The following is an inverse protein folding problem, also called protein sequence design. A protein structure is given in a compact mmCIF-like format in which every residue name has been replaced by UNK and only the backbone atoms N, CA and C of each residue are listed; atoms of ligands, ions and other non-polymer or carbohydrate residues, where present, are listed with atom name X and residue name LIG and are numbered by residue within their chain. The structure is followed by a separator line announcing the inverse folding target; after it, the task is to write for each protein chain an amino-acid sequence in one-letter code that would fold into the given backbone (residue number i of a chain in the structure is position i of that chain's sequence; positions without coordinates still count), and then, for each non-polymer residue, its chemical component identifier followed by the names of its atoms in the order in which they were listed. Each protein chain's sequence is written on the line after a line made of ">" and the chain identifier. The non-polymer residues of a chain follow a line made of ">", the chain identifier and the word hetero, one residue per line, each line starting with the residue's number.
data_IF_278029725395
#
_entry.id   IF_278029725395
#
_cell.length_a   1.000
_cell.length_b   1.000
_cell.length_c   1.000
_cell.angle_alpha   90.00
_cell.angle_beta   90.00
_cell.angle_gamma   90.00
#
_symmetry.space_group_name_H-M   'P 1'
#
loop_
_entity.id
_entity.type
_entity.pdbx_description
1 polymer ?
#
# COMPACT_ATOMS: atom_id res chain seq x y z
N UNK A 1 6.14 27.05 3.83
CA UNK A 1 7.62 27.33 3.83
C UNK A 1 8.53 25.92 3.70
N UNK A 2 8.08 25.08 4.22
CA UNK A 2 8.43 23.89 3.85
C UNK A 2 9.00 23.30 2.80
N UNK A 3 7.78 22.73 1.64
CA UNK A 3 7.60 22.88 0.42
C UNK A 3 8.48 23.59 -0.55
N UNK A 4 7.71 24.55 0.28
CA UNK A 4 8.71 25.95 -0.35
C UNK A 4 10.36 25.96 -0.62
N UNK A 5 10.77 25.45 -0.15
CA UNK A 5 12.35 25.47 0.85
C UNK A 5 12.56 24.22 -0.12
N UNK A 6 12.26 23.29 0.12
CA UNK A 6 12.22 21.51 -0.91
C UNK A 6 12.57 21.96 -2.70
N UNK A 7 11.31 22.36 -2.93
CA UNK A 7 11.53 23.12 -4.13
C UNK A 7 12.67 23.77 -4.84
N UNK A 8 12.57 24.88 -4.01
CA UNK A 8 14.16 25.65 -4.09
C UNK A 8 15.13 24.98 -4.41
N UNK A 9 15.46 23.86 -3.12
CA UNK A 9 16.34 22.85 -3.37
C UNK A 9 16.53 22.31 -4.62
N UNK A 10 15.86 22.55 -5.18
CA UNK A 10 15.43 21.34 -6.43
C UNK A 10 15.61 22.07 -7.28
N UNK A 11 15.38 23.22 -7.55
CA UNK A 11 15.53 23.84 -8.66
C UNK A 11 16.82 24.51 -8.75
N UNK A 12 17.68 24.37 -7.70
CA UNK A 12 19.39 24.74 -7.60
C UNK A 12 19.91 24.43 -8.93
N UNK A 13 20.44 24.62 -9.69
CA UNK A 13 21.66 24.07 -10.54
C UNK A 13 22.44 23.27 -9.44
N UNK A 14 22.94 21.63 -10.15
CA UNK A 14 23.82 21.17 -8.90
C UNK A 14 22.97 20.46 -8.11
N UNK A 15 22.00 20.72 -7.91
CA UNK A 15 21.33 20.10 -6.98
C UNK A 15 21.27 19.18 -6.52
N UNK A 16 22.04 18.77 -4.90
CA UNK A 16 21.72 17.00 -4.53
C UNK A 16 20.66 16.29 -4.46
N UNK A 17 19.57 16.75 -4.76
CA UNK A 17 18.20 16.46 -4.68
C UNK A 17 18.39 15.79 -6.17
N UNK A 18 18.46 16.11 -7.28
CA UNK A 18 18.20 16.01 -8.59
C UNK A 18 19.22 14.54 -8.97
N UNK A 19 18.88 13.50 -10.17
CA UNK A 19 19.60 12.60 -10.80
C UNK A 19 21.00 13.43 -11.85
N UNK A 20 21.37 12.13 -11.89
CA UNK A 20 21.94 12.55 -12.98
C UNK A 20 21.72 13.55 -14.15
N UNK A 21 22.37 14.50 -14.71
CA UNK A 21 21.83 15.47 -15.71
C UNK A 21 21.09 16.39 -15.34
N UNK A 22 20.54 16.25 -14.02
CA UNK A 22 19.24 17.17 -13.54
C UNK A 22 18.22 16.85 -13.37
N UNK A 23 18.21 15.61 -13.96
CA UNK A 23 16.88 14.47 -13.91
C UNK A 23 15.65 14.62 -12.69
N UNK A 24 15.06 14.41 -12.54
CA UNK A 24 13.77 14.26 -11.35
C UNK A 24 13.18 12.96 -11.28
N UNK A 25 13.59 12.16 -12.32
CA UNK A 25 13.25 10.76 -12.45
C UNK A 25 14.49 10.19 -13.24
N UNK A 26 15.06 9.29 -12.38
CA UNK A 26 15.44 8.93 -10.56
C UNK A 26 15.87 10.06 -10.58
N UNK A 27 15.52 10.22 -9.08
CA UNK A 27 16.34 11.11 -8.47
C UNK A 27 16.27 10.65 -7.21
N UNK A 28 17.54 11.52 -6.11
CA UNK A 28 18.20 11.00 -5.12
C UNK A 28 16.20 11.60 -4.22
N UNK A 29 15.68 12.59 -4.65
CA UNK A 29 14.75 13.71 -4.30
C UNK A 29 13.54 12.19 -4.06
N UNK A 30 13.39 11.37 -5.12
CA UNK A 30 12.47 10.31 -5.04
C UNK A 30 12.91 9.08 -4.48
N UNK A 31 14.12 9.05 -4.21
CA UNK A 31 14.33 7.75 -3.21
C UNK A 31 13.89 8.10 -1.88
N UNK A 32 14.16 9.20 -1.33
CA UNK A 32 14.05 9.97 0.15
C UNK A 32 13.15 10.67 0.22
N UNK A 33 11.87 10.29 -0.95
CA UNK A 33 10.24 10.83 -0.38
C UNK A 33 9.84 11.03 1.09
N UNK A 34 9.85 9.28 1.30
CA UNK A 34 9.71 9.30 2.73
C UNK A 34 10.09 9.46 4.08
N UNK A 35 11.51 9.69 3.76
CA UNK A 35 12.04 10.83 4.99
C UNK A 35 11.84 12.07 5.38
N UNK A 36 11.80 12.47 3.68
CA UNK A 36 11.01 14.46 3.95
C UNK A 36 9.38 14.33 3.93
N UNK A 37 8.58 13.64 3.66
CA UNK A 37 7.12 13.36 4.28
C UNK A 37 6.92 13.41 5.78
N UNK A 38 8.12 12.48 6.54
CA UNK A 38 8.28 12.38 7.99
C UNK A 38 8.38 13.70 8.54
N UNK A 39 9.76 14.47 8.12
CA UNK A 39 9.87 15.81 8.17
C UNK A 39 9.17 16.52 8.20
N UNK A 40 8.30 16.27 7.50
CA UNK A 40 7.29 17.59 6.81
C UNK A 40 6.08 17.06 8.24
N UNK A 41 5.38 16.10 8.26
CA UNK A 41 5.04 15.80 9.23
C UNK A 41 5.32 16.00 11.08
N UNK A 42 6.57 16.08 10.94
CA UNK A 42 7.13 15.96 12.77
C UNK A 42 7.04 17.83 12.96
N UNK A 43 7.43 18.65 11.73
CA UNK A 43 7.73 19.86 11.84
C UNK A 43 6.17 20.26 11.94
N UNK A 44 4.97 19.91 11.08
CA UNK A 44 3.88 20.60 11.43
C UNK A 44 3.13 20.44 13.12
N UNK A 45 3.57 18.64 13.14
CA UNK A 45 2.93 18.08 14.56
C UNK A 45 3.35 18.60 15.74
N UNK A 46 4.92 19.21 15.60
CA UNK A 46 5.51 19.98 16.48
C UNK A 46 5.29 21.19 16.44
N UNK A 47 4.70 22.12 15.64
CA UNK A 47 4.75 23.23 15.78
C UNK A 47 3.04 23.80 16.46
N UNK A 48 2.47 22.92 15.94
CA UNK A 48 0.92 22.77 16.14
C UNK A 48 0.76 22.57 17.91
N UNK A 49 1.89 20.62 18.41
CA UNK A 49 1.97 20.80 19.24
C UNK A 49 2.38 22.26 20.31
N UNK A 50 3.33 23.05 19.91
CA UNK A 50 4.10 24.64 21.08
C UNK A 50 2.93 25.40 20.86
N UNK A 51 1.78 25.52 19.52
CA UNK A 51 1.33 26.62 19.63
C UNK A 51 -0.07 26.66 20.68
N UNK A 52 -0.70 24.53 20.66
CA UNK A 52 -1.84 24.72 21.33
C UNK A 52 -1.29 24.19 22.63
N UNK A 53 0.22 24.11 23.48
CA UNK A 53 0.58 24.24 24.59
C UNK A 53 0.58 23.02 25.03
N UNK A 54 0.33 21.67 24.57
CA UNK A 54 0.64 20.30 24.17
C UNK A 54 2.23 20.06 24.54
N UNK A 55 3.16 20.47 23.59
CA UNK A 55 4.49 20.34 23.55
C UNK A 55 5.05 21.35 24.22
N UNK A 56 5.92 21.32 25.42
CA UNK A 56 6.08 22.45 26.26
C UNK A 56 7.64 22.55 26.37
N UNK A 57 8.18 21.48 26.07
CA UNK A 57 9.94 21.32 25.85
C UNK A 57 9.92 19.83 24.44
N UNK A 58 11.41 19.70 24.84
CA UNK A 58 11.98 18.61 23.66
C UNK A 58 11.54 17.44 24.38
N UNK A 59 11.20 17.48 25.53
CA UNK A 59 11.14 15.86 26.16
C UNK A 59 9.68 15.46 25.72
N UNK A 60 9.15 16.34 25.21
CA UNK A 60 7.66 16.18 25.59
C UNK A 60 7.49 15.53 23.90
N UNK A 61 8.33 16.08 22.74
CA UNK A 61 8.55 15.70 21.69
C UNK A 61 9.56 13.90 21.68
N UNK A 62 9.92 13.60 22.41
CA UNK A 62 10.44 12.23 23.25
C UNK A 62 9.82 11.75 23.02
N UNK A 63 8.62 12.20 24.42
CA UNK A 63 7.62 10.87 24.51
C UNK A 63 6.69 10.67 24.03
N UNK A 64 6.22 12.00 22.93
CA UNK A 64 4.98 11.39 21.90
C UNK A 64 5.61 10.40 20.57
N UNK A 65 6.83 10.42 20.27
CA UNK A 65 7.42 9.45 19.25
C UNK A 65 7.19 8.04 19.72
N UNK A 66 7.76 8.18 21.11
CA UNK A 66 8.26 6.79 22.16
C UNK A 66 7.09 6.20 21.80
N UNK A 67 5.57 6.91 22.70
CA UNK A 67 4.46 6.32 22.47
C UNK A 67 4.31 5.89 20.97
N UNK A 68 4.12 6.56 19.84
CA UNK A 68 4.20 5.52 18.47
C UNK A 68 4.43 4.75 18.48
N UNK A 69 5.57 5.01 18.80
CA UNK A 69 6.53 3.26 18.20
C UNK A 69 6.42 2.35 19.42
N UNK A 70 5.55 2.58 20.42
CA UNK A 70 5.07 1.43 21.27
C UNK A 70 3.62 1.06 20.77
N UNK A 71 3.05 1.73 20.24
CA UNK A 71 1.93 1.44 19.39
C UNK A 71 2.41 0.59 18.13
N UNK A 72 3.06 0.26 17.91
CA UNK A 72 3.86 -0.01 16.60
C UNK A 72 4.90 -1.59 16.91
N UNK A 73 4.75 -1.78 18.07
CA UNK A 73 5.75 -2.80 18.96
C UNK A 73 5.25 -4.53 18.38
N UNK A 74 3.95 -4.55 18.07
CA UNK A 74 3.10 -5.59 17.63
C UNK A 74 3.71 -6.06 15.82
N UNK A 75 3.56 -4.65 15.55
CA UNK A 75 4.24 -4.58 13.87
C UNK A 75 5.62 -5.08 13.81
N UNK A 76 6.29 -4.50 14.44
CA UNK A 76 7.88 -4.80 14.73
C UNK A 76 7.98 -6.22 14.89
N UNK A 77 7.18 -6.90 15.41
CA UNK A 77 7.67 -8.09 16.15
C UNK A 77 6.76 -9.70 14.87
N UNK A 78 5.66 -9.11 14.03
CA UNK A 78 5.17 -9.31 12.71
C UNK A 78 6.18 -9.52 11.72
N UNK A 79 6.78 -8.19 11.53
CA UNK A 79 7.82 -8.17 10.55
C UNK A 79 9.18 -8.87 10.67
N UNK A 80 9.45 -9.16 12.07
CA UNK A 80 10.76 -9.84 12.43
C UNK A 80 10.68 -10.95 11.85
N UNK A 81 9.46 -12.05 12.12
CA UNK A 81 8.77 -13.37 11.69
C UNK A 81 8.82 -13.52 10.19
N UNK A 82 7.98 -11.96 9.66
CA UNK A 82 7.95 -11.71 7.27
C UNK A 82 9.41 -12.09 7.13
N UNK A 83 10.08 -11.24 7.47
CA UNK A 83 11.67 -10.94 7.49
C UNK A 83 12.53 -12.36 7.27
N UNK A 84 12.20 -13.37 8.43
CA UNK A 84 13.16 -14.13 8.17
C UNK A 84 11.98 -15.32 7.29
N UNK A 85 11.38 -15.64 7.23
CA UNK A 85 10.23 -16.11 6.23
C UNK A 85 10.42 -16.42 4.82
N UNK A 86 10.95 -14.73 4.32
CA UNK A 86 10.85 -14.20 3.04
C UNK A 86 12.53 -14.34 2.80
N UNK A 87 13.69 -14.21 3.80
CA UNK A 87 15.14 -14.56 3.54
C UNK A 87 15.06 -16.13 3.41
N UNK A 88 14.43 -17.42 4.37
CA UNK A 88 14.42 -18.29 4.30
C UNK A 88 13.98 -18.88 2.87
N UNK A 89 12.58 -18.49 1.97
CA UNK A 89 12.27 -18.89 0.60
C UNK A 89 12.76 -18.23 -0.52
N UNK A 90 13.60 -17.30 -0.43
CA UNK A 90 14.38 -16.86 -1.34
C UNK A 90 15.28 -17.32 -1.47
N UNK A 91 16.16 -17.80 0.04
CA UNK A 91 17.29 -18.98 -0.40
C UNK A 91 17.00 -20.22 -0.37
N UNK A 92 15.82 -20.63 -0.25
CA UNK A 92 15.60 -21.92 -0.85
C UNK A 92 14.79 -22.10 -2.37
N UNK A 93 15.33 -21.29 -2.74
CA UNK A 93 14.50 -20.47 -4.38
C UNK A 93 13.34 -21.15 -4.51
N UNK A 94 12.19 -21.61 -3.21
CA UNK A 94 10.95 -21.40 -3.57
C UNK A 94 10.45 -20.56 -4.33
N UNK A 95 10.44 -19.27 -3.80
CA UNK A 95 9.95 -17.95 -4.48
C UNK A 95 9.90 -17.85 -5.98
N UNK A 96 11.31 -18.27 -5.89
CA UNK A 96 11.48 -18.58 -7.88
C UNK A 96 10.99 -19.58 -8.88
N UNK A 97 11.10 -20.87 -7.17
CA UNK A 97 10.12 -21.82 -8.62
C UNK A 97 8.77 -21.70 -8.44
N UNK A 98 8.41 -21.12 -7.57
CA UNK A 98 6.87 -20.95 -7.60
C UNK A 98 6.83 -20.07 -9.07
N UNK A 99 7.07 -18.82 -8.78
CA UNK A 99 7.28 -17.79 -9.95
C UNK A 99 6.82 -18.28 -11.12
N UNK A 100 7.81 -18.86 -11.31
CA UNK A 100 8.22 -19.67 -12.81
C UNK A 100 7.34 -20.10 -13.30
N UNK A 101 6.96 -21.76 -12.37
CA UNK A 101 5.65 -22.56 -12.99
C UNK A 101 4.28 -21.70 -13.05
N UNK A 102 4.38 -20.59 -11.82
CA UNK A 102 2.90 -20.38 -11.69
C UNK A 102 2.77 -19.15 -13.11
N UNK A 103 3.69 -18.65 -13.56
CA UNK A 103 3.76 -17.77 -14.56
C UNK A 103 3.90 -18.52 -16.25
N UNK A 104 4.82 -19.69 -15.69
CA UNK A 104 4.20 -20.53 -17.25
C UNK A 104 2.74 -21.21 -17.14
N UNK A 105 2.42 -21.64 -16.06
CA UNK A 105 1.07 -22.14 -15.62
C UNK A 105 -0.19 -20.99 -16.96
N UNK A 106 0.02 -19.90 -15.93
CA UNK A 106 -0.93 -18.55 -16.72
C UNK A 106 -0.62 -18.25 -18.01
N UNK A 107 0.50 -18.40 -18.16
CA UNK A 107 1.04 -18.15 -19.87
C UNK A 107 0.39 -19.50 -20.77
N UNK A 108 0.42 -20.48 -20.37
CA UNK A 108 -0.20 -21.63 -20.87
C UNK A 108 -1.67 -21.83 -21.27
N UNK A 109 -2.66 -21.39 -20.30
CA UNK A 109 -3.63 -21.33 -20.29
C UNK A 109 -3.97 -19.69 -21.00
N UNK A 110 -3.33 -19.08 -21.23
CA UNK A 110 -3.47 -17.85 -22.05
C UNK A 110 -4.29 -17.08 -20.89
N UNK A 111 -4.35 -17.00 -20.02
CA UNK A 111 -4.54 -15.86 -18.95
C UNK A 111 -4.15 -15.23 -18.55
N UNK A 112 -3.46 -14.29 -18.89
CA UNK A 112 -2.66 -12.95 -19.07
C UNK A 112 -3.70 -11.85 -19.37
N UNK A 113 -2.53 -10.71 -19.40
CA UNK A 113 -3.53 -9.13 -19.94
C UNK A 113 -4.31 -8.43 -18.37
N UNK A 114 -5.36 -7.94 -18.57
CA UNK A 114 -5.86 -6.89 -17.89
C UNK A 114 -6.78 -7.97 -16.64
N UNK A 115 -7.68 -9.15 -17.47
CA UNK A 115 -8.09 -9.63 -17.02
C UNK A 115 -7.54 -10.53 -15.67
N UNK A 116 -6.40 -11.04 -15.80
CA UNK A 116 -5.30 -11.20 -14.71
C UNK A 116 -5.19 -10.56 -13.30
N UNK A 117 -5.02 -9.53 -13.81
CA UNK A 117 -5.33 -8.35 -13.29
C UNK A 117 -6.32 -8.21 -12.01
N UNK A 118 -7.53 -7.90 -12.98
CA UNK A 118 -8.70 -7.77 -12.14
C UNK A 118 -8.80 -9.55 -11.41
N UNK A 119 -8.93 -10.83 -11.58
CA UNK A 119 -8.77 -12.14 -10.90
C UNK A 119 -7.46 -11.64 -9.64
N UNK A 120 -6.51 -11.31 -9.74
CA UNK A 120 -5.56 -11.12 -8.52
C UNK A 120 -6.54 -9.93 -7.64
N UNK A 121 -6.91 -8.82 -7.98
CA UNK A 121 -7.62 -7.37 -7.52
C UNK A 121 -8.82 -8.47 -6.53
N UNK A 122 -9.44 -9.54 -6.85
CA UNK A 122 -10.69 -10.39 -6.64
C UNK A 122 -10.47 -11.40 -5.22
N UNK A 123 -8.83 -11.82 -5.84
CA UNK A 123 -8.40 -13.02 -4.73
C UNK A 123 -7.86 -12.42 -3.86
N UNK A 124 -6.97 -10.80 -4.14
CA UNK A 124 -6.35 -10.00 -2.86
C UNK A 124 -7.71 -9.65 -1.84
N UNK A 125 -9.32 -9.16 -2.45
CA UNK A 125 -10.45 -8.93 -1.92
C UNK A 125 -10.83 -10.04 -0.90
N UNK A 126 -10.99 -11.34 -1.29
CA UNK A 126 -11.67 -12.76 -0.98
C UNK A 126 -10.86 -12.79 0.31
N UNK A 127 -9.02 -12.66 -0.21
CA UNK A 127 -7.83 -13.22 1.51
C UNK A 127 -8.05 -11.83 2.47
N UNK A 128 -8.92 -10.69 2.39
CA UNK A 128 -9.46 -9.38 3.19
C UNK A 128 -10.38 -10.35 4.51
N UNK A 129 -11.03 -11.27 3.97
CA UNK A 129 -11.40 -12.00 4.98
C UNK A 129 -11.30 -12.95 6.02
N UNK A 130 -9.90 -13.01 5.56
CA UNK A 130 -8.96 -14.34 6.11
C UNK A 130 -8.01 -12.93 7.33
N UNK A 131 -7.44 -12.30 6.20
CA UNK A 131 -6.60 -11.66 6.99
C UNK A 131 -6.49 -9.78 6.63
N UNK A 132 -7.13 -9.75 7.71
CA UNK A 132 -7.32 -7.81 8.07
C UNK A 132 -6.07 -6.83 7.52
N UNK A 133 -5.30 -7.75 8.11
CA UNK A 133 -3.95 -6.78 7.88
C UNK A 133 -3.23 -6.69 6.92
N UNK A 134 -3.55 -5.47 5.57
CA UNK A 134 -2.94 -4.91 4.72
C UNK A 134 -1.24 -5.01 4.95
N UNK A 135 -0.42 -4.79 5.99
CA UNK A 135 0.78 -5.29 6.11
C UNK A 135 0.83 -6.45 5.91
N UNK A 136 0.40 -7.00 6.79
CA UNK A 136 0.62 -9.07 6.78
C UNK A 136 0.37 -9.84 5.56
N UNK A 137 -1.12 -9.43 4.95
CA UNK A 137 -1.36 -9.86 3.84
C UNK A 137 -0.37 -9.64 2.36
N UNK A 138 -0.16 -8.19 2.67
CA UNK A 138 1.42 -7.94 1.47
C UNK A 138 2.43 -8.68 1.80
N UNK A 139 2.83 -9.03 3.18
CA UNK A 139 4.21 -9.73 2.87
C UNK A 139 3.96 -11.13 2.37
N UNK A 140 3.13 -12.16 2.55
CA UNK A 140 2.87 -13.25 2.13
C UNK A 140 2.29 -13.03 0.29
N UNK A 141 1.80 -12.26 0.35
CA UNK A 141 0.92 -11.62 -1.42
C UNK A 141 2.46 -11.52 -2.40
N UNK A 142 3.27 -10.53 -1.47
CA UNK A 142 3.97 -9.97 -2.38
C UNK A 142 5.92 -10.83 -3.29
N UNK A 143 5.98 -11.84 -2.32
CA UNK A 143 6.86 -12.68 -2.35
C UNK A 143 7.03 -13.58 -3.58
N UNK A 144 5.55 -13.96 -3.39
CA UNK A 144 4.76 -14.92 -4.98
C UNK A 144 4.05 -14.03 -6.03
N UNK A 145 3.77 -12.99 -5.56
CA UNK A 145 2.68 -12.75 -7.14
C UNK A 145 3.84 -11.69 -7.52
N UNK A 146 4.68 -10.60 -7.19
CA UNK A 146 5.56 -10.17 -7.37
C UNK A 146 6.00 -10.16 -8.53
N UNK A 147 7.34 -11.29 -8.26
CA UNK A 147 7.74 -12.17 -8.98
C UNK A 147 7.22 -12.78 -10.47
N UNK A 148 6.26 -13.70 -9.98
CA UNK A 148 5.10 -13.91 -10.95
C UNK A 148 4.66 -12.67 -11.77
N UNK A 149 4.66 -12.07 -11.68
CA UNK A 149 4.16 -10.92 -12.58
C UNK A 149 4.84 -10.13 -13.38
N UNK A 150 5.97 -9.95 -12.32
CA UNK A 150 7.44 -9.63 -13.05
C UNK A 150 8.46 -10.64 -14.72
N UNK A 151 7.74 -11.57 -14.05
CA UNK A 151 8.04 -12.52 -15.69
C UNK A 151 7.25 -12.84 -16.28
N UNK A 152 5.67 -12.00 -15.95
CA UNK A 152 5.01 -11.73 -16.99
C UNK A 152 5.08 -10.78 -17.97
N UNK A 153 5.95 -9.86 -17.63
CA UNK A 153 6.16 -8.67 -17.99
C UNK A 153 5.89 -7.57 -17.12
N UNK A 154 5.38 -7.28 -16.14
CA UNK A 154 4.56 -6.60 -15.31
C UNK A 154 5.40 -5.39 -14.24
N UNK A 155 5.20 -4.47 -14.45
CA UNK A 155 6.26 -3.64 -13.34
C UNK A 155 5.41 -3.93 -12.02
N UNK A 156 6.84 -4.12 -10.96
CA UNK A 156 6.27 -4.24 -9.78
C UNK A 156 5.41 -3.12 -8.74
N UNK A 157 5.54 -2.09 -9.11
CA UNK A 157 4.55 -1.12 -8.59
C UNK A 157 3.35 -1.17 -9.41
N UNK A 158 2.46 -1.86 -10.22
CA UNK A 158 1.54 -2.39 -10.80
C UNK A 158 0.99 -3.51 -10.26
N UNK A 159 1.56 -4.17 -9.82
CA UNK A 159 0.94 -5.49 -8.88
C UNK A 159 0.79 -4.62 -7.73
N UNK A 160 1.47 -3.95 -6.59
CA UNK A 160 1.57 -3.27 -6.09
C UNK A 160 0.00 -2.25 -5.62
N UNK A 161 -0.35 -1.48 -6.75
CA UNK A 161 -1.76 -0.75 -7.19
C UNK A 161 -2.64 -1.76 -7.24
N UNK A 162 -2.96 -3.04 -7.80
CA UNK A 162 -3.64 -3.86 -8.06
C UNK A 162 -4.21 -4.42 -6.61
N UNK A 163 -2.93 -5.02 -6.21
CA UNK A 163 -3.15 -5.43 -4.47
C UNK A 163 -3.68 -3.90 -3.51
N UNK A 164 -3.44 -2.83 -3.47
CA UNK A 164 -3.98 -2.14 -2.65
C UNK A 164 -5.28 -1.61 -3.00
N UNK A 165 -6.26 -1.85 -4.43
CA UNK A 165 -6.85 -2.05 -4.75
C UNK A 165 -8.16 -2.86 -4.10
N UNK A 166 -7.52 -3.80 -4.28
CA UNK A 166 -8.61 -5.49 -3.80
C UNK A 166 -8.20 -5.45 -1.99
N UNK A 167 -6.93 -4.76 -1.37
CA UNK A 167 -6.84 -4.55 0.12
C UNK A 167 -7.87 -3.47 0.41
N UNK A 168 -8.33 -2.46 0.04
CA UNK A 168 -8.85 -1.41 0.51
C UNK A 168 -10.56 -1.97 0.29
N UNK A 169 -11.22 -2.20 -0.78
CA UNK A 169 -12.03 -1.94 -1.22
C UNK A 169 -13.25 -3.23 -0.09
N UNK A 170 -12.60 -4.15 0.53
CA UNK A 170 -14.34 -5.23 1.28
C UNK A 170 -13.60 -5.02 2.78
N UNK A 171 -12.88 -4.62 2.74
CA UNK A 171 -12.34 -4.28 4.78
C UNK A 171 -13.37 -3.78 5.93
N UNK A 172 -14.45 -2.95 4.86
CA UNK A 172 -15.94 -2.61 5.66
C UNK A 172 -16.83 -3.36 5.99
N UNK A 173 -16.68 -4.75 5.40
CA UNK A 173 -17.81 -5.78 5.20
C UNK A 173 -17.27 -6.77 5.55
N UNK A 174 -15.77 -6.75 6.09
CA UNK A 174 -14.92 -8.21 6.94
C UNK A 174 -15.36 -7.99 8.51
N UNK A 175 -15.82 -9.27 9.22
CA UNK A 175 -16.38 -9.62 10.48
C UNK A 175 -15.21 -9.50 11.53
N UNK A 176 -14.14 -9.42 10.59
CA UNK A 176 -12.49 -9.78 11.62
C UNK A 176 -11.91 -7.66 11.51
N UNK A 177 -12.52 -7.24 11.25
CA UNK A 177 -11.99 -5.75 11.19
C UNK A 177 -12.32 -5.16 12.52
N UNK A 178 -11.08 -4.45 13.07
CA UNK A 178 -11.35 -4.27 14.42
C UNK A 178 -12.11 -2.97 14.68
N UNK A 179 -12.20 -2.16 13.64
CA UNK A 179 -13.22 -0.83 13.85
C UNK A 179 -14.91 -1.26 13.76
N UNK A 180 -14.87 -2.30 13.52
CA UNK A 180 -15.96 -2.81 12.69
C UNK A 180 -17.06 -2.76 14.26
N UNK A 181 -16.77 -3.22 15.77
CA UNK A 181 -17.83 -2.75 16.70
C UNK A 181 -17.54 -1.43 17.15
N UNK A 182 -16.68 -0.25 16.75
CA UNK A 182 -17.20 0.78 17.46
C UNK A 182 -17.91 1.34 16.43
N UNK A 183 -17.55 1.05 15.17
CA UNK A 183 -18.90 1.29 14.18
C UNK A 183 -20.23 0.75 14.07
N UNK A 184 -20.71 -0.41 14.34
CA UNK A 184 -21.90 -0.96 15.53
C UNK A 184 -22.00 -0.47 16.55
N UNK A 185 -21.14 0.13 17.37
CA UNK A 185 -21.90 0.87 18.85
C UNK A 185 -22.45 2.10 18.66
N UNK A 186 -21.44 2.70 17.59
CA UNK A 186 -22.21 4.07 17.13
C UNK A 186 -23.76 3.84 16.23
N UNK A 187 -23.72 2.59 15.23
CA UNK A 187 -24.91 2.72 15.03
C UNK A 187 -25.94 2.43 15.77
N UNK A 188 -26.09 1.82 16.34
CA UNK A 188 -26.33 1.36 17.93
C UNK A 188 -27.47 2.48 19.14
N UNK A 189 -26.33 3.48 18.82
CA UNK A 189 -27.24 4.30 19.42
C UNK A 189 -28.25 5.33 18.51
N UNK A 190 -28.42 4.89 17.17
CA UNK A 190 -29.66 5.52 16.38
C UNK A 190 -30.46 4.25 16.17
N UNK A 191 -30.18 3.22 15.89
CA UNK A 191 -31.02 2.16 15.19
C UNK A 191 -30.27 0.90 16.91
N UNK A 192 -31.81 0.53 17.88
CA UNK A 192 -30.87 -0.14 18.72
C UNK A 192 -30.68 -1.68 18.25
N UNK A 193 -31.78 -1.71 16.95
CA UNK A 193 -31.67 -3.55 16.44
C UNK A 193 -30.51 -3.70 15.39
N UNK A 194 -30.11 -2.72 15.32
CA UNK A 194 -28.54 -2.76 14.35
C UNK A 194 -27.57 -3.57 15.39
N UNK A 195 -27.52 -4.88 14.09
CA UNK A 195 -26.49 -6.24 14.47
C UNK A 195 -25.54 -5.61 13.60
N UNK A 196 -24.53 -6.48 13.57
CA UNK A 196 -23.44 -7.12 12.49
C UNK A 196 -23.90 -7.36 11.09
N UNK A 197 -24.65 -8.54 10.78
CA UNK A 197 -25.57 -8.63 9.89
C UNK A 197 -26.38 -6.99 9.38
N UNK A 198 -26.94 -6.29 9.74
CA UNK A 198 -27.25 -5.23 9.77
C UNK A 198 -26.41 -4.49 8.99
N UNK A 199 -25.25 -4.22 9.42
CA UNK A 199 -23.64 -3.16 9.29
C UNK A 199 -23.44 -3.71 8.02
N UNK A 200 -23.24 -5.34 7.79
CA UNK A 200 -22.55 -5.60 6.63
C UNK A 200 -23.40 -5.83 5.63
N UNK A 201 -24.69 -6.19 5.63
CA UNK A 201 -25.71 -5.86 4.57
C UNK A 201 -25.93 -4.72 4.00
N UNK A 202 -25.65 -3.63 5.07
CA UNK A 202 -25.67 -1.70 4.76
C UNK A 202 -24.57 -1.53 3.96
N UNK A 203 -23.46 -1.78 4.47
CA UNK A 203 -22.09 -1.94 3.85
C UNK A 203 -21.57 -2.79 2.51
N UNK A 204 -22.61 -3.96 2.33
CA UNK A 204 -21.98 -4.79 0.89
C UNK A 204 -22.04 -3.82 -0.11
N UNK A 205 -23.35 -3.26 -0.61
CA UNK A 205 -23.53 -2.30 -1.55
C UNK A 205 -22.03 -1.61 -1.66
N UNK A 206 -21.62 -0.66 -0.99
CA UNK A 206 -20.49 0.32 -1.21
C UNK A 206 -19.44 -0.14 -1.10
N UNK A 207 -18.87 -1.65 -0.90
CA UNK A 207 -17.63 -2.08 -0.75
C UNK A 207 -17.90 -2.78 -2.36
N UNK A 208 -19.23 -3.69 -3.08
CA UNK A 208 -19.02 -3.57 -4.52
C UNK A 208 -18.75 -2.38 -5.37
N UNK A 209 -19.50 -1.48 -5.14
CA UNK A 209 -19.68 0.07 -5.70
C UNK A 209 -17.99 0.45 -5.93
N UNK A 210 -17.27 0.44 -4.46
CA UNK A 210 -16.13 0.85 -4.61
C UNK A 210 -15.16 0.10 -5.25
N UNK A 211 -15.24 -1.64 -5.32
CA UNK A 211 -14.45 -2.41 -5.73
C UNK A 211 -14.17 -1.86 -8.12
N UNK A 212 -15.82 -2.05 -7.86
CA UNK A 212 -15.92 -1.79 -9.48
C UNK A 212 -15.58 -0.19 -9.77
N UNK A 213 -15.82 0.60 -8.73
CA UNK A 213 -15.09 2.33 -9.69
C UNK A 213 -13.37 2.07 -9.37
N UNK A 214 -12.78 1.38 -8.62
CA UNK A 214 -11.46 1.03 -8.81
C UNK A 214 -10.82 0.15 -9.82
N UNK A 215 -11.84 -0.60 -9.79
CA UNK A 215 -11.49 -1.27 -11.37
C UNK A 215 -11.28 -1.03 -12.88
N UNK A 216 -12.61 -0.13 -12.80
CA UNK A 216 -12.94 0.90 -13.98
C UNK A 216 -11.76 1.80 -14.00
N UNK A 217 -11.29 2.79 -12.52
CA UNK A 217 -10.45 3.34 -13.14
C UNK A 217 -8.81 2.82 -13.34
N UNK A 218 -8.80 1.56 -12.67
CA UNK A 218 -7.26 0.85 -13.01
C UNK A 218 -7.34 0.69 -14.79
N UNK A 219 -8.31 0.17 -15.17
CA UNK A 219 -9.00 0.35 -16.70
C UNK A 219 -8.80 1.57 -17.76
N UNK A 220 -9.04 2.01 -17.00
CA UNK A 220 -8.39 3.70 -18.05
C UNK A 220 -6.72 3.50 -17.82
N UNK A 221 -6.03 3.53 -16.56
CA UNK A 221 -4.86 3.81 -16.64
C UNK A 221 -4.24 2.70 -17.78
N UNK A 222 -4.68 1.03 -17.35
CA UNK A 222 -4.40 0.50 -18.25
C UNK A 222 -4.05 0.22 -19.74
N UNK A 223 -5.25 0.73 -19.98
CA UNK A 223 -6.11 0.97 -21.80
C UNK A 223 -5.10 2.35 -22.22
N UNK A 224 -5.02 3.45 -21.19
CA UNK A 224 -4.51 4.64 -21.76
C UNK A 224 -3.15 5.09 -22.00
N UNK A 225 -2.43 3.98 -21.06
CA UNK A 225 -0.55 3.84 -21.05
C UNK A 225 -0.64 4.99 -19.75
N UNK A 226 -1.36 5.55 -19.07
CA UNK A 226 -0.97 5.95 -17.99
C UNK A 226 -0.05 5.75 -17.29
N UNK A 227 1.01 6.27 -16.47
CA UNK A 227 2.44 6.30 -15.46
C UNK A 227 1.05 6.33 -14.13
N UNK A 228 1.38 5.32 -13.23
CA UNK A 228 0.60 5.14 -11.91
C UNK A 228 1.69 5.71 -11.01
N UNK A 229 2.98 6.04 -11.33
CA UNK A 229 4.08 6.70 -10.70
C UNK A 229 5.01 7.63 -11.29
N UNK A 230 5.61 7.73 -10.61
CA UNK A 230 6.78 8.33 -11.31
C UNK A 230 7.83 7.47 -11.99
N UNK A 231 8.30 6.84 -13.35
CA UNK A 231 8.88 6.05 -13.42
C UNK A 231 7.97 4.37 -13.17
N UNK A 232 7.01 4.39 -13.36
CA UNK A 232 5.84 3.41 -13.27
C UNK A 232 4.74 3.21 -14.28
N UNK A 233 4.83 2.39 -15.12
CA UNK A 233 4.35 2.07 -16.20
C UNK A 233 3.47 0.65 -15.69
N UNK A 234 2.91 -0.02 -16.73
CA UNK A 234 2.05 -1.09 -16.97
C UNK A 234 3.46 -2.50 -16.74
N UNK A 235 3.97 -2.46 -18.13
CA UNK A 235 5.19 -3.31 -18.13
C UNK A 235 6.58 -2.16 -17.53
N UNK A 236 7.45 -3.44 -17.60
CA UNK A 236 8.73 -3.16 -17.30
C UNK A 236 8.95 -2.66 -18.53
N UNK A 237 10.27 -1.52 -18.44
CA UNK A 237 10.85 -1.28 -19.55
C UNK A 237 11.81 -1.67 -20.10
N UNK A 238 11.82 -2.22 -21.50
CA UNK A 238 12.08 -3.06 -22.29
C UNK A 238 11.38 -4.20 -22.51
N UNK A 239 9.81 -4.42 -22.10
CA UNK A 239 9.19 -5.37 -22.31
C UNK A 239 7.96 -5.38 -23.32
N UNK A 240 8.81 -5.10 -24.69
CA UNK A 240 7.87 -5.34 -25.85
C UNK A 240 8.03 -6.73 -26.72
#
# INVERSE_FOLDING_TARGET
>A
MYWVIIFGVIMMPGSPLRGEGGTIVPSPFLDGIVPIILFFFIIIGVVFGIVTGKVKSGKDVTHYMTESIKDLAGYIVLVFAIAQFIAYFTWSNLGTWIAVNGAEFLQDIEFTGFGLVVGYILLTSLLNFLITSGSAKWAIEAPIFVPMFMQLGYHPGFTQVAYRIGDSSVNIITPLFPYMVIVLAFMQRYDKNASIGTYISLMLPYSIAFLITWIIMLAIFYFTGLPYGPGVGTYLEGGQ
#
